data_IF_121320560437
#
_entry.id   IF_121320560437
#
_cell.length_a   1.000
_cell.length_b   1.000
_cell.length_c   1.000
_cell.angle_alpha   90.00
_cell.angle_beta   90.00
_cell.angle_gamma   90.00
#
_symmetry.space_group_name_H-M   'P 1'
#
loop_
_entity.id
_entity.type
_entity.pdbx_description
1 polymer ?
#
# COMPACT_ATOMS: atom_id res chain seq x y z
N UNK A 1 -4.87 -0.51 -18.50
CA UNK A 1 -3.57 -1.49 -17.34
C UNK A 1 -4.77 -2.44 -16.62
N UNK A 2 -4.39 -3.65 -16.26
CA UNK A 2 -5.25 -4.13 -15.17
C UNK A 2 -4.54 -4.33 -13.91
N UNK A 3 -5.48 -5.03 -13.38
CA UNK A 3 -4.97 -5.17 -11.55
C UNK A 3 -6.02 -6.05 -11.08
N UNK A 4 -5.46 -6.94 -9.94
CA UNK A 4 -6.64 -7.93 -9.18
C UNK A 4 -6.95 -6.92 -8.28
N UNK A 5 -8.14 -6.89 -8.49
CA UNK A 5 -9.38 -6.44 -6.96
C UNK A 5 -9.42 -7.40 -5.98
N UNK A 6 -9.05 -7.67 -4.49
CA UNK A 6 -9.37 -8.46 -4.37
C UNK A 6 -11.15 -8.72 -3.98
N UNK A 7 -11.62 -7.48 -3.60
CA UNK A 7 -13.03 -7.08 -3.08
C UNK A 7 -13.68 -8.24 -3.92
N UNK A 8 -13.66 -8.15 -5.58
CA UNK A 8 -14.31 -8.52 -6.45
C UNK A 8 -13.75 -10.42 -6.61
N UNK A 9 -12.27 -10.37 -6.23
CA UNK A 9 -11.29 -11.56 -6.47
C UNK A 9 -11.25 -12.00 -8.02
N UNK A 10 -11.33 -10.56 -8.93
CA UNK A 10 -10.70 -10.72 -10.58
C UNK A 10 -10.02 -9.88 -11.58
N UNK A 11 -9.55 -9.63 -11.62
CA UNK A 11 -8.61 -8.92 -12.41
C UNK A 11 -9.80 -7.87 -13.41
N UNK A 12 -9.30 -6.74 -13.12
CA UNK A 12 -10.10 -5.67 -13.72
C UNK A 12 -9.74 -4.76 -14.48
N UNK A 13 -10.15 -3.53 -15.33
CA UNK A 13 -9.67 -2.65 -15.86
C UNK A 13 -9.67 -1.42 -14.95
N UNK A 14 -8.29 -1.20 -14.73
CA UNK A 14 -7.86 0.14 -13.76
C UNK A 14 -8.56 1.51 -14.38
N UNK A 15 -8.96 1.92 -13.90
CA UNK A 15 -10.09 3.30 -13.96
C UNK A 15 -9.83 3.98 -12.84
N UNK A 16 -8.87 5.71 -13.14
CA UNK A 16 -8.65 6.33 -11.83
C UNK A 16 -10.35 6.99 -11.53
N UNK A 17 -10.22 7.98 -10.65
CA UNK A 17 -11.37 8.38 -10.13
C UNK A 17 -11.55 9.76 -10.63
N UNK A 18 -9.89 9.91 -10.86
CA UNK A 18 -9.72 11.69 -11.30
C UNK A 18 -8.83 11.30 -12.64
N UNK A 19 -9.27 12.01 -13.71
CA UNK A 19 -8.22 11.33 -15.02
C UNK A 19 -7.24 11.92 -15.17
N UNK A 20 -6.08 10.96 -15.38
CA UNK A 20 -4.71 10.94 -15.43
C UNK A 20 -4.46 10.93 -13.73
N UNK A 21 -4.90 11.41 -12.48
CA UNK A 21 -4.65 11.32 -11.98
C UNK A 21 -4.57 9.99 -10.42
N UNK A 22 -3.79 9.40 -9.96
CA UNK A 22 -4.17 8.32 -9.06
C UNK A 22 -3.26 8.80 -7.50
N UNK A 23 -4.79 8.24 -6.46
CA UNK A 23 -4.08 8.09 -5.08
C UNK A 23 -3.80 6.19 -4.65
N UNK A 24 -3.24 6.38 -3.75
CA UNK A 24 -3.06 5.34 -3.41
C UNK A 24 -2.42 5.66 -2.12
N UNK A 25 -3.38 4.74 -1.28
CA UNK A 25 -2.60 4.23 0.32
C UNK A 25 -1.93 3.05 0.96
N UNK A 26 -1.15 3.20 1.39
CA UNK A 26 -0.05 1.79 1.70
C UNK A 26 -0.34 1.42 3.28
N UNK A 27 -0.63 0.49 3.84
CA UNK A 27 -0.07 0.36 5.11
C UNK A 27 1.29 0.53 5.33
N UNK A 28 1.80 1.36 6.28
CA UNK A 28 3.12 1.11 6.79
C UNK A 28 3.73 0.31 8.23
N UNK A 29 4.83 0.11 8.52
CA UNK A 29 4.88 -0.18 9.51
C UNK A 29 4.75 -0.21 10.63
N UNK A 30 4.39 -1.18 11.59
CA UNK A 30 4.30 -0.90 13.21
C UNK A 30 5.74 -1.10 13.47
N UNK A 31 6.12 0.45 14.66
CA UNK A 31 7.42 0.76 14.77
C UNK A 31 8.05 0.19 16.03
N UNK A 32 6.98 -1.38 16.48
CA UNK A 32 7.52 -1.78 17.74
C UNK A 32 8.69 -2.35 17.86
N UNK A 33 9.52 -3.25 16.20
CA UNK A 33 10.61 -3.86 16.19
C UNK A 33 10.76 -3.60 14.62
N UNK A 34 12.64 -4.00 14.56
CA UNK A 34 12.85 -4.15 13.36
C UNK A 34 11.98 -4.57 11.98
N UNK A 35 12.23 -4.07 10.70
CA UNK A 35 11.26 -4.14 9.43
C UNK A 35 12.00 -5.63 9.45
N UNK A 36 11.12 -6.68 8.85
CA UNK A 36 12.03 -8.37 8.54
C UNK A 36 11.65 -8.30 6.69
N UNK A 37 12.47 -9.33 6.74
CA UNK A 37 12.02 -9.57 4.71
C UNK A 37 11.10 -10.02 3.90
N UNK A 38 9.65 -10.36 5.34
CA UNK A 38 8.31 -10.22 4.84
C UNK A 38 7.93 -8.63 5.01
N UNK A 39 8.00 -8.00 5.21
CA UNK A 39 8.00 -6.61 5.25
C UNK A 39 8.05 -5.78 4.26
N UNK A 40 9.29 -5.57 3.60
CA UNK A 40 10.51 -5.28 2.78
C UNK A 40 9.90 -5.70 1.69
N UNK A 41 8.91 -7.10 1.19
CA UNK A 41 8.43 -7.54 0.02
C UNK A 41 7.45 -7.18 0.12
N UNK A 42 6.41 -6.47 0.80
CA UNK A 42 5.87 -5.82 0.22
C UNK A 42 5.62 -4.05 0.15
N UNK A 43 6.43 -3.80 1.11
CA UNK A 43 7.27 -2.17 0.20
C UNK A 43 7.83 -2.15 -1.09
N UNK A 44 8.35 -3.35 -1.60
CA UNK A 44 9.15 -3.34 -2.77
C UNK A 44 7.46 -3.61 -3.76
N UNK A 45 6.99 -4.23 -3.30
CA UNK A 45 5.34 -4.60 -4.42
C UNK A 45 4.78 -3.37 -4.58
N UNK A 46 4.74 -2.52 -3.22
CA UNK A 46 3.88 -1.47 -3.59
C UNK A 46 4.83 -0.63 -4.33
N UNK A 47 6.18 -0.29 -4.03
CA UNK A 47 6.93 0.50 -5.03
C UNK A 47 7.18 0.41 -6.34
N UNK A 48 6.82 -1.14 -6.80
CA UNK A 48 7.07 -1.35 -8.61
C UNK A 48 5.37 -0.66 -8.76
N UNK A 49 4.12 -0.91 -8.10
CA UNK A 49 2.95 -0.23 -8.56
C UNK A 49 3.13 1.04 -8.89
N UNK A 50 3.54 1.64 -7.75
CA UNK A 50 3.57 3.11 -7.89
C UNK A 50 4.81 3.33 -8.94
N UNK A 51 5.83 3.24 -9.40
CA UNK A 51 6.60 3.45 -10.45
C UNK A 51 6.09 3.10 -11.90
N UNK A 52 5.76 1.89 -11.83
CA UNK A 52 4.44 1.15 -13.16
C UNK A 52 3.43 2.50 -13.52
N UNK A 53 3.03 2.56 -12.31
CA UNK A 53 1.72 3.71 -12.53
C UNK A 53 2.06 5.30 -13.05
N UNK A 54 3.38 5.30 -12.34
CA UNK A 54 3.68 7.21 -12.69
C UNK A 54 4.68 6.83 -14.19
N UNK A 55 4.87 5.70 -14.83
CA UNK A 55 5.56 5.08 -15.92
C UNK A 55 4.48 5.16 -17.06
N UNK A 56 3.38 4.77 -16.96
CA UNK A 56 1.99 5.01 -17.57
C UNK A 56 1.92 6.11 -17.81
N UNK A 57 2.41 7.44 -17.29
CA UNK A 57 2.15 8.99 -17.30
C UNK A 57 0.90 9.00 -16.64
N UNK A 58 0.79 8.44 -15.20
CA UNK A 58 -0.38 9.26 -13.86
C UNK A 58 0.62 9.80 -13.01
N UNK A 59 -0.08 11.10 -12.54
CA UNK A 59 -0.05 11.89 -11.36
C UNK A 59 -0.46 11.04 -10.07
N UNK A 60 1.16 10.19 -9.55
CA UNK A 60 0.49 9.36 -8.30
C UNK A 60 0.72 9.91 -7.36
N UNK A 61 -0.06 9.93 -5.86
CA UNK A 61 0.12 10.57 -5.06
C UNK A 61 0.03 9.14 -4.15
N UNK A 62 0.96 8.65 -3.44
CA UNK A 62 0.84 8.04 -2.67
C UNK A 62 1.09 8.28 -0.86
N UNK A 63 0.03 7.56 -0.27
CA UNK A 63 0.06 8.19 1.12
C UNK A 63 0.57 6.64 1.89
N UNK A 64 1.05 6.96 3.00
CA UNK A 64 1.80 5.55 3.89
C UNK A 64 1.56 6.21 5.56
N UNK A 65 0.84 5.19 6.19
CA UNK A 65 1.28 5.64 7.76
C UNK A 65 2.02 4.89 8.48
N UNK A 66 2.14 5.46 9.71
CA UNK A 66 3.25 5.00 10.43
C UNK A 66 2.55 4.37 11.72
N UNK A 67 2.63 3.33 11.98
CA UNK A 67 1.73 2.80 13.02
C UNK A 67 2.75 2.92 13.89
N UNK A 68 2.60 4.05 15.45
CA UNK A 68 3.13 4.34 16.68
C UNK A 68 2.37 4.04 18.08
N UNK A 69 0.83 3.91 17.67
CA UNK A 69 0.26 3.49 18.66
C UNK A 69 -0.82 2.17 18.16
N UNK A 70 -1.17 1.19 19.08
CA UNK A 70 -2.38 -0.03 18.98
C UNK A 70 -2.00 -0.89 18.46
N UNK A 71 -0.95 -1.11 17.67
CA UNK A 71 -0.61 -2.72 17.64
C UNK A 71 0.14 -3.86 18.53
N UNK A 72 -0.15 -3.15 20.13
CA UNK A 72 0.20 -4.05 20.88
C UNK A 72 -1.10 -5.18 21.67
N UNK A 73 -1.23 -5.85 20.97
CA UNK A 73 -2.96 -6.85 21.30
C UNK A 73 -2.41 -7.87 22.55
N UNK A 74 -1.94 -6.96 23.39
CA UNK A 74 -1.62 -7.38 24.71
C UNK A 74 -0.64 -5.96 25.50
N UNK A 75 -1.67 -5.22 25.79
CA UNK A 75 -1.61 -4.72 27.04
C UNK A 75 -2.59 -5.28 28.09
N UNK A 76 -2.08 -6.30 28.83
CA UNK A 76 -2.49 -6.94 29.77
C UNK A 76 -1.74 -6.35 30.76
N UNK A 77 -2.74 -4.59 31.51
CA UNK A 77 -2.03 -4.70 32.77
C UNK A 77 -2.57 -5.64 33.69
N UNK A 78 -1.77 -6.64 33.74
CA UNK A 78 -1.92 -7.34 35.03
C UNK A 78 -0.61 -7.18 36.13
#
# INVERSE_FOLDING_TARGET
>A
MKLYNTKSKRVEEFVPEVPGKVKIYTCGPTVYHYAHIGNLRSYICEDVLIKTLKYEGFDVKRVMNITDVGHLSRCRYR
#
